data_IF_712160386067
#
_entry.id   IF_712160386067
#
_cell.length_a   1.000
_cell.length_b   1.000
_cell.length_c   1.000
_cell.angle_alpha   90.00
_cell.angle_beta   90.00
_cell.angle_gamma   90.00
#
_symmetry.space_group_name_H-M   'P 1'
#
loop_
_entity.id
_entity.type
_entity.pdbx_description
1 polymer ?
#
# COMPACT_ATOMS: atom_id res chain seq x y z
N UNK A 1 9.06 -9.43 -7.64
CA UNK A 1 10.15 -8.35 -7.56
C UNK A 1 10.86 -8.08 -6.85
N UNK A 2 12.26 -7.97 -7.03
CA UNK A 2 13.16 -7.42 -6.28
C UNK A 2 13.37 -6.15 -6.76
N UNK A 3 14.17 -5.10 -5.50
CA UNK A 3 14.70 -4.24 -5.65
C UNK A 3 15.70 -4.14 -5.04
N UNK A 4 16.87 -3.71 -4.45
CA UNK A 4 18.19 -3.77 -4.38
C UNK A 4 18.57 -2.13 -4.44
N UNK A 5 18.77 -1.20 -3.17
CA UNK A 5 19.55 -0.24 -3.33
C UNK A 5 20.67 -0.01 -2.55
N UNK A 6 21.68 0.03 -3.13
CA UNK A 6 22.97 -0.09 -2.30
C UNK A 6 23.17 1.34 -1.88
N UNK A 7 24.34 0.95 -0.76
CA UNK A 7 24.80 1.75 0.43
C UNK A 7 24.87 3.39 -0.16
N UNK A 8 23.97 4.20 0.37
CA UNK A 8 24.29 5.66 -0.26
C UNK A 8 23.58 5.98 -1.69
N UNK A 9 23.15 5.11 -1.91
CA UNK A 9 22.18 5.52 -3.14
C UNK A 9 20.74 5.98 -2.96
N UNK A 10 20.39 6.51 -3.96
CA UNK A 10 19.41 7.04 -3.84
C UNK A 10 18.39 6.60 -5.34
N UNK A 11 17.43 6.24 -4.87
CA UNK A 11 16.22 5.63 -5.70
C UNK A 11 14.82 6.37 -5.57
N UNK A 12 14.05 6.81 -6.69
CA UNK A 12 12.88 7.22 -6.84
C UNK A 12 12.34 6.21 -8.06
N UNK A 13 11.16 5.22 -7.86
CA UNK A 13 10.42 4.35 -8.72
C UNK A 13 9.11 4.78 -8.47
N UNK A 14 8.63 4.55 -10.19
CA UNK A 14 7.25 4.87 -10.28
C UNK A 14 6.71 3.88 -11.64
N UNK A 15 6.16 3.70 -11.72
CA UNK A 15 4.91 2.62 -12.30
C UNK A 15 4.31 3.79 -13.75
N UNK A 16 4.55 3.19 -15.49
CA UNK A 16 4.03 4.18 -15.97
C UNK A 16 2.63 3.81 -16.57
N UNK A 17 2.05 2.65 -15.37
CA UNK A 17 0.49 2.60 -15.80
C UNK A 17 -0.28 2.11 -14.22
N UNK A 18 -1.35 2.25 -14.05
CA UNK A 18 -2.01 1.36 -13.32
C UNK A 18 -1.89 -0.48 -13.53
N UNK A 19 -1.95 -0.92 -12.00
CA UNK A 19 -2.32 -2.47 -11.83
C UNK A 19 -3.77 -2.78 -12.07
N UNK A 20 -3.95 -3.07 -13.49
CA UNK A 20 -5.12 -3.51 -13.78
C UNK A 20 -5.73 -4.76 -13.48
N UNK A 21 -6.49 -5.47 -11.90
CA UNK A 21 -6.58 -6.50 -11.97
C UNK A 21 -8.00 -6.49 -12.91
N UNK A 22 -7.94 -7.89 -13.43
CA UNK A 22 -8.80 -8.68 -14.81
C UNK A 22 -9.90 -9.38 -13.92
N UNK A 23 -11.15 -9.37 -14.28
CA UNK A 23 -12.00 -10.27 -13.92
C UNK A 23 -11.86 -12.17 -13.64
N UNK A 24 -11.91 -12.63 -13.11
CA UNK A 24 -11.58 -14.25 -13.12
C UNK A 24 -12.46 -15.23 -12.69
N UNK A 25 -12.45 -16.29 -13.58
CA UNK A 25 -13.49 -17.20 -13.22
C UNK A 25 -13.45 -17.96 -11.95
N UNK A 26 -11.73 -18.36 -11.74
CA UNK A 26 -11.11 -19.10 -11.47
C UNK A 26 -9.84 -18.82 -10.92
N UNK A 27 -9.33 -18.71 -9.56
CA UNK A 27 -8.31 -18.81 -8.75
C UNK A 27 -8.17 -17.32 -8.08
N UNK A 28 -6.83 -16.86 -8.31
CA UNK A 28 -6.61 -15.33 -8.23
C UNK A 28 -5.05 -15.11 -8.74
N UNK A 29 -5.17 -13.67 -8.82
CA UNK A 29 -3.44 -13.24 -9.06
C UNK A 29 -3.07 -12.37 -7.98
N UNK A 30 -1.62 -12.81 -8.08
CA UNK A 30 -0.85 -12.43 -7.12
C UNK A 30 0.72 -11.73 -7.22
N UNK A 31 1.27 -10.89 -6.55
CA UNK A 31 2.28 -10.31 -6.65
C UNK A 31 3.14 -10.88 -5.22
N UNK A 32 4.37 -10.80 -5.70
CA UNK A 32 5.67 -10.50 -4.20
C UNK A 32 6.34 -9.51 -4.68
N UNK A 33 6.82 -8.69 -3.64
CA UNK A 33 7.76 -8.08 -3.76
C UNK A 33 8.74 -7.91 -2.59
N UNK A 34 10.14 -7.89 -3.09
CA UNK A 34 10.94 -7.80 -1.92
C UNK A 34 12.15 -6.92 -2.16
N UNK A 35 11.91 -5.98 -1.11
CA UNK A 35 13.07 -4.71 -1.34
C UNK A 35 14.27 -4.49 -0.12
N UNK A 36 15.17 -4.60 -0.60
CA UNK A 36 16.05 -4.11 0.03
C UNK A 36 17.00 -2.68 0.29
N UNK A 37 17.13 -2.14 1.19
CA UNK A 37 17.62 -0.65 1.21
C UNK A 37 18.61 -0.74 2.28
N UNK A 38 19.98 -0.57 1.63
CA UNK A 38 21.36 -0.58 2.30
C UNK A 38 21.72 0.22 3.12
N UNK A 39 22.52 -0.02 3.25
CA UNK A 39 23.45 1.81 4.95
C UNK A 39 22.85 3.24 3.96
N UNK A 40 22.47 3.55 4.71
CA UNK A 40 22.39 5.60 4.70
C UNK A 40 21.54 5.82 2.79
N UNK A 41 20.68 4.72 2.37
CA UNK A 41 20.45 4.25 1.06
C UNK A 41 18.47 5.49 1.94
N UNK A 42 18.62 5.71 0.42
CA UNK A 42 17.24 6.64 0.37
C UNK A 42 16.37 5.73 -0.99
N UNK A 43 15.48 5.50 -0.82
CA UNK A 43 14.35 4.60 -1.79
C UNK A 43 12.92 5.85 -1.56
N UNK A 44 12.33 5.89 -2.71
CA UNK A 44 10.94 6.22 -2.52
C UNK A 44 10.13 5.12 -3.51
N UNK A 45 9.26 4.45 -3.52
CA UNK A 45 8.72 3.57 -4.44
C UNK A 45 7.25 4.15 -4.30
N UNK A 46 6.95 4.44 -4.92
CA UNK A 46 5.79 5.28 -5.46
C UNK A 46 4.68 4.46 -6.73
N UNK A 47 4.43 3.53 -7.13
CA UNK A 47 3.39 3.07 -8.01
C UNK A 47 2.12 3.72 -8.24
N UNK A 48 1.38 3.15 -9.31
CA UNK A 48 0.68 3.83 -9.24
C UNK A 48 -0.58 3.14 -8.76
N UNK A 49 -1.85 3.37 -8.89
CA UNK A 49 -2.83 2.90 -8.42
C UNK A 49 -3.33 1.39 -8.91
N UNK A 50 -3.68 0.39 -7.85
CA UNK A 50 -4.29 -0.96 -8.02
C UNK A 50 -5.80 -0.66 -8.62
N UNK A 51 -5.80 -0.77 -9.86
CA UNK A 51 -7.74 -1.11 -10.15
C UNK A 51 -8.07 -2.40 -10.51
N UNK A 52 -8.84 -2.93 -8.92
CA UNK A 52 -9.53 -4.42 -9.55
C UNK A 52 -10.79 -4.65 -9.97
N UNK A 53 -11.09 -5.27 -11.05
CA UNK A 53 -12.26 -5.22 -11.34
C UNK A 53 -13.48 -6.11 -10.70
N UNK A 54 -14.35 -6.28 -11.26
CA UNK A 54 -15.48 -7.01 -10.92
C UNK A 54 -14.79 -8.86 -10.65
N UNK A 55 -15.70 -9.11 -9.53
CA UNK A 55 -14.99 -10.48 -9.51
C UNK A 55 -13.45 -10.83 -9.73
N UNK A 56 -13.11 -10.16 -9.26
CA UNK A 56 -11.49 -10.37 -9.06
C UNK A 56 -10.95 -10.93 -8.26
N UNK A 57 -9.68 -11.67 -7.62
CA UNK A 57 -9.27 -11.43 -6.46
C UNK A 57 -7.84 -11.72 -6.48
N UNK A 58 -6.94 -10.90 -5.86
CA UNK A 58 -5.64 -10.46 -5.73
C UNK A 58 -4.89 -10.60 -4.46
N UNK A 59 -3.52 -10.81 -4.42
CA UNK A 59 -2.98 -10.57 -3.15
C UNK A 59 -1.54 -10.39 -3.58
N UNK A 60 -1.55 -9.38 -2.33
CA UNK A 60 -0.22 -8.91 -2.50
C UNK A 60 0.87 -9.38 -1.17
N UNK A 61 1.81 -9.60 -1.33
CA UNK A 61 2.95 -9.75 -0.01
C UNK A 61 4.08 -8.90 -0.60
N UNK A 62 4.44 -7.87 0.23
CA UNK A 62 5.65 -6.98 0.16
C UNK A 62 6.67 -7.11 1.70
N UNK A 63 7.56 -7.46 1.41
CA UNK A 63 8.66 -7.32 2.21
C UNK A 63 9.89 -6.51 1.89
N UNK A 64 9.92 -5.58 3.09
CA UNK A 64 10.82 -4.74 2.83
C UNK A 64 12.02 -4.70 3.96
N UNK A 65 13.16 -5.26 4.14
CA UNK A 65 14.40 -5.06 4.52
C UNK A 65 15.33 -3.52 4.83
N UNK A 66 15.49 -3.44 5.52
CA UNK A 66 15.86 -1.44 5.91
C UNK A 66 16.86 -1.82 6.31
N UNK A 67 18.35 -1.21 6.40
CA UNK A 67 19.14 -1.01 7.35
C UNK A 67 18.48 0.44 8.79
N UNK A 68 18.96 0.32 9.47
CA UNK A 68 18.41 1.37 10.37
C UNK A 68 18.84 2.85 10.20
N UNK A 69 19.78 3.33 9.49
CA UNK A 69 20.03 4.32 8.88
C UNK A 69 19.57 4.55 7.26
N UNK A 70 18.42 3.67 6.91
CA UNK A 70 18.21 4.31 5.46
C UNK A 70 16.74 4.84 5.86
N UNK A 71 16.51 5.62 4.48
CA UNK A 71 15.22 5.93 4.69
C UNK A 71 14.12 5.44 3.09
N UNK A 72 12.89 4.95 3.79
CA UNK A 72 12.02 4.32 2.64
C UNK A 72 10.84 4.42 2.74
N UNK A 73 10.23 5.77 1.70
CA UNK A 73 8.84 5.87 1.72
C UNK A 73 8.09 4.44 0.52
N UNK A 74 7.48 4.40 1.10
CA UNK A 74 6.25 3.03 0.20
C UNK A 74 4.64 3.47 0.01
N UNK A 75 4.43 3.75 -1.25
CA UNK A 75 3.06 4.21 -1.21
C UNK A 75 2.04 2.90 -1.39
N UNK A 76 0.91 2.71 -1.13
CA UNK A 76 0.24 1.75 -1.75
C UNK A 76 -1.35 2.42 -2.18
N UNK A 77 -1.61 2.95 -3.49
CA UNK A 77 -3.07 3.56 -3.94
C UNK A 77 -4.34 1.91 -4.42
N UNK A 78 -5.48 2.25 -3.70
CA UNK A 78 -6.70 0.87 -4.00
C UNK A 78 -7.59 1.90 -4.43
N UNK A 79 -8.00 1.50 -5.86
CA UNK A 79 -9.34 2.30 -6.61
C UNK A 79 -10.52 1.60 -5.91
N UNK A 80 -11.73 1.80 -6.24
CA UNK A 80 -12.67 1.17 -5.74
C UNK A 80 -13.16 -0.27 -7.11
N UNK A 81 -12.46 0.36 -7.83
CA UNK A 81 -12.71 -0.92 -9.39
C UNK A 81 -12.77 0.78 -10.74
N UNK A 82 -13.23 -0.33 -11.38
CA UNK A 82 -13.66 0.39 -12.57
C UNK A 82 -15.18 1.37 -12.45
N UNK A 83 -14.95 2.39 -11.53
CA UNK A 83 -16.06 3.09 -10.63
C UNK A 83 -17.14 3.86 -12.47
N UNK A 84 -16.44 4.21 -13.43
CA UNK A 84 -17.22 4.71 -14.10
C UNK A 84 -17.54 3.75 -15.57
N UNK A 85 -16.95 2.59 -15.62
CA UNK A 85 -17.47 1.72 -16.66
C UNK A 85 -18.36 1.01 -16.46
N UNK A 86 -18.88 0.66 -15.15
CA UNK A 86 -20.23 -0.31 -15.04
C UNK A 86 -20.96 0.09 -13.81
N UNK A 87 -21.64 -0.46 -12.98
CA UNK A 87 -22.66 -0.20 -11.69
C UNK A 87 -21.59 -1.09 -10.97
N UNK A 88 -21.15 -2.30 -11.06
CA UNK A 88 -21.04 -3.97 -10.61
C UNK A 88 -19.55 -3.39 -10.23
N UNK A 89 -19.06 -2.65 -10.97
CA UNK A 89 -17.25 -2.20 -10.75
C UNK A 89 -17.05 -1.91 -9.50
N UNK A 90 -17.77 -0.44 -8.53
CA UNK A 90 -17.27 0.04 -8.05
C UNK A 90 -17.65 -1.38 -6.53
N UNK A 91 -16.64 -1.28 -5.77
CA UNK A 91 -16.54 -2.45 -4.94
C UNK A 91 -16.76 -3.34 -5.29
N UNK A 92 -16.68 -4.36 -6.72
CA UNK A 92 -17.29 -5.10 -7.37
C UNK A 92 -16.47 -6.52 -6.85
N UNK A 93 -15.23 -6.12 -6.73
CA UNK A 93 -14.30 -7.19 -6.38
C UNK A 93 -14.20 -8.30 -5.28
N UNK A 94 -13.76 -9.43 -5.46
CA UNK A 94 -14.12 -10.44 -4.54
C UNK A 94 -13.44 -10.18 -3.21
N UNK A 95 -12.32 -10.53 -3.88
CA UNK A 95 -10.89 -9.81 -2.71
C UNK A 95 -9.18 -9.05 -3.07
N UNK A 96 -9.69 -8.24 -2.35
CA UNK A 96 -8.03 -7.54 -2.37
C UNK A 96 -7.76 -8.07 -0.93
N UNK A 97 -6.30 -8.70 -1.08
CA UNK A 97 -5.53 -8.41 0.20
C UNK A 97 -4.25 -8.32 0.10
N UNK A 98 -3.74 -7.22 1.03
CA UNK A 98 -2.20 -6.61 0.93
C UNK A 98 -1.36 -7.19 2.37
N UNK A 99 -0.37 -7.49 2.06
CA UNK A 99 0.46 -7.99 2.92
C UNK A 99 1.79 -6.96 2.89
N UNK A 100 1.91 -6.36 4.50
CA UNK A 100 3.08 -5.23 4.15
C UNK A 100 3.91 -5.84 5.77
N UNK A 101 5.21 -6.17 5.56
CA UNK A 101 5.71 -6.56 6.72
C UNK A 101 7.56 -5.39 6.22
N UNK A 102 7.75 -4.65 7.44
CA UNK A 102 9.42 -4.71 7.38
C UNK A 102 10.01 -5.37 8.09
N UNK A 103 11.41 -5.01 8.06
CA UNK A 103 12.39 -5.86 8.97
C UNK A 103 13.52 -5.11 8.72
N UNK A 104 14.37 -5.47 10.09
CA UNK A 104 15.91 -4.63 10.45
C UNK A 104 16.62 -5.71 9.57
N UNK A 105 18.22 -5.51 9.92
CA UNK A 105 19.06 -5.92 9.21
C UNK A 105 19.31 -7.32 9.70
N UNK A 106 19.01 -7.27 11.13
CA UNK A 106 19.07 -9.03 11.83
C UNK A 106 18.17 -9.57 11.88
N UNK A 107 16.74 -9.51 10.95
CA UNK A 107 15.95 -10.21 10.57
C UNK A 107 14.65 -9.91 11.61
N UNK A 108 14.77 -8.98 12.59
CA UNK A 108 13.79 -8.88 13.46
C UNK A 108 12.76 -7.84 12.63
N UNK A 109 11.25 -8.57 12.97
CA UNK A 109 10.01 -7.60 12.49
C UNK A 109 10.20 -6.51 13.24
N UNK A 110 10.29 -4.95 12.10
CA UNK A 110 9.63 -3.62 12.74
C UNK A 110 8.19 -4.00 12.61
N UNK A 111 7.46 -4.12 11.76
CA UNK A 111 6.08 -3.96 11.62
C UNK A 111 5.32 -5.00 10.49
N UNK A 112 4.28 -5.32 11.01
CA UNK A 112 3.20 -5.81 9.62
C UNK A 112 2.02 -5.70 9.88
N UNK A 113 1.25 -5.17 8.47
CA UNK A 113 0.40 -4.77 8.10
C UNK A 113 -0.55 -5.79 7.21
N UNK A 114 -1.46 -6.09 7.76
CA UNK A 114 -2.83 -6.73 6.36
C UNK A 114 -3.90 -6.17 6.70
N UNK A 115 -4.11 -5.97 4.71
CA UNK A 115 -5.14 -5.51 4.72
C UNK A 115 -6.16 -6.45 3.98
N UNK A 116 -7.05 -6.82 4.43
CA UNK A 116 -8.07 -7.64 3.71
C UNK A 116 -9.34 -7.19 3.08
N UNK A 117 -9.97 -7.14 2.26
CA UNK A 117 -11.05 -6.63 1.62
C UNK A 117 -11.94 -7.51 0.79
N UNK A 118 -12.77 -7.51 1.54
CA UNK A 118 -14.17 -8.62 0.74
C UNK A 118 -15.63 -8.00 0.85
N UNK A 119 -15.70 -6.84 -0.07
CA UNK A 119 -16.83 -6.00 -0.24
C UNK A 119 -18.22 -6.45 -0.46
N UNK A 120 -18.16 -7.95 -1.01
CA UNK A 120 -19.45 -8.87 -1.04
C UNK A 120 -20.01 -9.56 0.25
N UNK A 121 -18.86 -9.65 1.23
CA UNK A 121 -19.51 -10.32 2.53
C UNK A 121 -19.47 -9.12 3.32
N UNK A 122 -18.36 -7.41 3.26
CA UNK A 122 -18.17 -6.63 3.98
C UNK A 122 -18.81 -5.24 3.10
N UNK A 123 -19.67 -4.48 3.37
CA UNK A 123 -18.93 -2.91 2.53
C UNK A 123 -18.47 -2.57 3.19
N UNK A 124 -18.01 -1.86 2.42
CA UNK A 124 -16.04 -0.95 2.47
C UNK A 124 -16.69 0.80 2.80
N UNK A 125 -17.93 1.40 2.42
CA UNK A 125 -18.52 2.22 2.47
C UNK A 125 -19.28 2.87 3.50
N UNK A 126 -18.68 1.89 4.80
CA UNK A 126 -19.24 2.06 6.25
C UNK A 126 -18.19 3.33 6.72
N UNK A 127 -19.15 3.71 8.04
CA UNK A 127 -18.35 4.79 8.74
C UNK A 127 -16.96 3.91 9.47
N UNK A 128 -15.92 4.07 9.61
CA UNK A 128 -14.23 3.42 10.27
C UNK A 128 -14.15 2.36 9.29
N UNK A 129 -14.31 2.79 8.28
CA UNK A 129 -13.94 1.49 7.13
C UNK A 129 -13.72 2.46 5.77
N UNK A 130 -14.45 2.73 4.86
CA UNK A 130 -13.83 3.93 4.01
C UNK A 130 -14.80 5.28 4.05
N UNK A 131 -16.23 4.79 4.32
CA UNK A 131 -17.24 6.04 4.43
C UNK A 131 -17.72 6.38 3.23
N UNK A 132 -17.47 7.71 3.09
CA UNK A 132 -17.57 8.26 1.51
C UNK A 132 -16.70 8.69 0.68
N UNK A 133 -15.47 8.05 1.50
CA UNK A 133 -14.06 7.77 -0.04
C UNK A 133 -14.42 6.48 -0.45
N UNK A 134 -13.97 6.66 -1.94
CA UNK A 134 -13.68 5.39 -2.38
C UNK A 134 -12.26 5.17 -2.91
N UNK A 135 -11.26 5.72 -2.63
CA UNK A 135 -10.03 5.46 -2.53
C UNK A 135 -9.47 5.59 -1.46
N UNK A 136 -8.67 4.38 -1.34
CA UNK A 136 -7.84 3.93 0.15
C UNK A 136 -6.59 4.28 -0.60
N UNK A 137 -5.54 4.99 0.04
CA UNK A 137 -4.24 5.27 -0.40
C UNK A 137 -3.45 4.96 1.15
N UNK A 138 -2.26 4.68 1.02
CA UNK A 138 -1.78 4.25 2.33
C UNK A 138 0.11 4.72 1.84
N UNK A 139 0.45 5.27 2.80
CA UNK A 139 1.82 5.90 2.85
C UNK A 139 2.81 5.33 3.92
N UNK A 140 3.78 4.47 4.02
CA UNK A 140 4.89 4.03 5.04
C UNK A 140 5.85 4.72 5.05
N UNK A 141 6.33 5.04 5.82
CA UNK A 141 7.77 5.54 5.76
C UNK A 141 8.33 4.78 7.15
N UNK A 142 9.89 4.29 6.78
CA UNK A 142 10.85 3.81 7.71
C UNK A 142 12.11 4.65 7.69
N UNK A 143 12.34 5.20 8.79
CA UNK A 143 13.46 6.33 8.77
C UNK A 143 14.05 6.74 10.19
N UNK A 144 15.28 6.83 10.01
CA UNK A 144 16.00 6.69 11.33
C UNK A 144 14.93 7.72 12.23
N UNK A 145 14.97 7.52 13.52
CA UNK A 145 14.15 8.34 14.68
C UNK A 145 14.75 9.57 14.70
N UNK A 146 15.68 10.31 14.64
CA UNK A 146 16.09 11.85 14.00
C UNK A 146 15.53 12.47 12.83
N UNK A 147 15.41 11.99 11.77
CA UNK A 147 14.51 11.70 11.00
C UNK A 147 13.09 11.71 11.30
N UNK A 148 12.46 11.04 12.13
CA UNK A 148 10.85 10.84 12.41
C UNK A 148 10.45 11.80 13.21
N UNK A 149 11.05 12.64 14.04
CA UNK A 149 11.00 13.69 15.16
C UNK A 149 10.88 14.43 14.14
N UNK A 150 11.85 15.21 13.70
CA UNK A 150 11.73 15.81 12.06
C UNK A 150 10.64 15.69 11.80
N UNK A 151 9.85 14.56 10.61
CA UNK A 151 8.81 15.17 10.22
C UNK A 151 7.95 14.96 10.76
N UNK A 152 7.51 14.47 12.33
CA UNK A 152 6.35 14.43 13.18
C UNK A 152 6.15 15.79 13.43
N UNK A 153 7.38 16.74 13.92
CA UNK A 153 7.36 18.04 14.15
C UNK A 153 6.31 18.71 13.22
N UNK A 154 6.36 18.38 11.77
CA UNK A 154 6.11 19.28 10.78
C UNK A 154 4.61 18.62 10.08
N UNK A 155 4.44 17.81 10.38
CA UNK A 155 2.91 17.45 10.11
C UNK A 155 2.22 17.48 11.09
N UNK A 156 0.69 18.05 10.63
CA UNK A 156 -0.48 18.23 11.66
C UNK A 156 -0.90 17.18 11.10
N UNK A 157 -1.63 16.54 12.17
CA UNK A 157 -2.06 15.85 12.52
C UNK A 157 -3.84 15.95 11.80
N UNK A 158 -4.13 15.53 10.47
CA UNK A 158 -5.62 16.16 10.23
C UNK A 158 -6.50 14.95 10.01
N UNK A 159 -7.31 15.47 10.34
CA UNK A 159 -8.95 14.06 10.28
C UNK A 159 -9.44 14.63 10.07
N UNK A 160 -10.18 14.48 8.36
CA UNK A 160 -11.36 14.64 8.05
C UNK A 160 -12.47 15.35 8.48
N UNK A 161 -13.20 16.30 8.92
CA UNK A 161 -14.61 16.45 9.57
C UNK A 161 -15.65 16.05 9.55
N UNK A 162 -15.33 14.94 7.77
CA UNK A 162 -16.44 13.97 7.72
C UNK A 162 -16.51 12.43 8.38
N UNK A 163 -15.06 12.02 8.89
CA UNK A 163 -14.66 11.18 9.71
C UNK A 163 -15.64 11.08 11.12
N UNK A 164 -15.64 12.19 11.35
CA UNK A 164 -16.18 12.58 12.93
C UNK A 164 -18.12 12.83 12.99
N UNK A 165 -18.60 11.73 12.38
CA UNK A 165 -20.18 12.00 12.76
C UNK A 165 -21.03 10.68 12.11
N UNK A 166 -21.14 9.60 13.29
CA UNK A 166 -22.33 9.22 14.16
C UNK A 166 -21.90 8.93 15.53
#
# INVERSE_FOLDING_TARGET
>A
MEIEVDAGACAHITTQSATKIHSMDNNFAAQTQHIRVGKQAYLEFMPDQVIPHRHSRFISDTLIECDSTATVLYSEILMPGRKHHHQDERFGFDVYSSRISAKNEAGDVLFTEKLVLTPKEKPLDVVGVMGTFDIYGNVIVLTPSTCQDEILSRSRSFIARSCVMA
#
